data_IF_571120505510
#
_entry.id   IF_571120505510
#
_cell.length_a   1.000
_cell.length_b   1.000
_cell.length_c   1.000
_cell.angle_alpha   90.00
_cell.angle_beta   90.00
_cell.angle_gamma   90.00
#
_symmetry.space_group_name_H-M   'P 1'
#
loop_
_entity.id
_entity.type
_entity.pdbx_description
1 polymer ?
#
# COMPACT_ATOMS: atom_id res chain seq x y z
N UNK A 1 30.26 -55.38 -12.18
CA UNK A 1 29.70 -56.90 -11.33
C UNK A 1 29.54 -56.67 -10.38
N UNK A 2 28.90 -57.96 -9.87
CA UNK A 2 28.51 -58.24 -8.16
C UNK A 2 27.39 -56.85 -7.33
N UNK A 3 26.00 -58.04 -7.51
CA UNK A 3 25.20 -57.27 -6.60
C UNK A 3 25.44 -57.88 -5.17
N UNK A 4 25.03 -57.14 -3.79
CA UNK A 4 24.46 -57.55 -2.75
C UNK A 4 23.48 -57.20 -2.51
N UNK A 5 21.84 -57.69 -1.60
CA UNK A 5 21.17 -57.25 -1.35
C UNK A 5 20.72 -58.00 0.23
N UNK A 6 20.00 -57.26 0.65
CA UNK A 6 19.48 -57.68 2.26
C UNK A 6 19.85 -57.40 3.53
N UNK A 7 18.98 -56.78 4.95
CA UNK A 7 17.96 -57.52 5.13
C UNK A 7 16.98 -56.27 5.80
N UNK A 8 15.74 -56.47 5.93
CA UNK A 8 14.92 -56.31 6.76
C UNK A 8 15.11 -56.49 8.42
N UNK A 9 14.92 -55.42 8.84
CA UNK A 9 14.58 -55.97 10.70
C UNK A 9 13.98 -54.86 11.00
N UNK A 10 12.39 -55.08 11.61
CA UNK A 10 11.91 -54.45 12.00
C UNK A 10 11.49 -54.36 13.90
N UNK A 11 10.95 -53.78 14.82
CA UNK A 11 10.36 -53.51 16.09
C UNK A 11 11.55 -52.15 16.67
N UNK A 12 10.78 -51.71 17.44
CA UNK A 12 9.88 -51.68 18.37
C UNK A 12 9.34 -51.03 19.31
N UNK A 13 7.51 -50.46 19.18
CA UNK A 13 7.15 -49.67 19.95
C UNK A 13 7.69 -49.77 21.70
N UNK A 14 6.50 -48.29 22.17
CA UNK A 14 6.88 -48.07 23.85
C UNK A 14 7.73 -46.82 23.97
N UNK A 15 7.19 -46.07 24.43
CA UNK A 15 7.63 -44.81 25.52
C UNK A 15 6.86 -43.72 25.75
N UNK A 16 5.85 -43.97 26.67
CA UNK A 16 5.75 -42.82 27.34
C UNK A 16 6.32 -41.31 27.95
N UNK A 17 5.88 -40.47 27.08
CA UNK A 17 6.13 -38.97 27.55
C UNK A 17 5.28 -38.45 28.84
N UNK A 18 6.18 -38.75 30.05
CA UNK A 18 5.51 -37.78 31.23
C UNK A 18 6.51 -36.80 31.68
N UNK A 19 6.46 -35.49 31.96
CA UNK A 19 5.85 -34.73 32.32
C UNK A 19 7.34 -34.42 33.08
N UNK A 20 7.96 -32.50 33.14
CA UNK A 20 8.51 -31.81 34.05
C UNK A 20 9.67 -32.26 34.94
N UNK A 21 10.54 -31.47 34.94
CA UNK A 21 10.77 -30.47 35.87
C UNK A 21 11.94 -29.29 35.58
N UNK A 22 11.76 -27.83 35.48
CA UNK A 22 12.37 -27.14 35.79
C UNK A 22 12.90 -27.04 37.27
N UNK A 23 14.31 -25.87 37.50
CA UNK A 23 15.10 -25.17 37.05
C UNK A 23 16.28 -25.13 36.83
N UNK A 24 16.79 -23.78 36.38
CA UNK A 24 18.06 -22.65 36.85
C UNK A 24 19.26 -23.49 36.11
N UNK A 25 20.13 -22.87 35.46
CA UNK A 25 21.54 -22.59 36.11
C UNK A 25 22.19 -21.80 35.16
N UNK A 26 23.16 -20.81 34.63
CA UNK A 26 24.34 -20.42 34.60
C UNK A 26 24.45 -20.61 32.84
N UNK A 27 24.69 -20.01 32.41
CA UNK A 27 25.28 -19.40 31.10
C UNK A 27 26.90 -19.40 30.58
N UNK A 28 27.44 -20.23 29.61
CA UNK A 28 28.71 -19.10 29.40
C UNK A 28 28.61 -19.50 27.84
N UNK A 29 28.78 -18.22 26.86
CA UNK A 29 29.63 -18.69 26.01
C UNK A 29 29.12 -19.76 24.48
N UNK A 30 29.19 -19.07 22.98
CA UNK A 30 29.50 -18.25 22.46
C UNK A 30 28.65 -18.56 20.95
N UNK A 31 28.68 -17.40 20.00
CA UNK A 31 28.92 -17.17 18.70
C UNK A 31 28.01 -17.64 17.72
N UNK A 32 27.12 -16.52 16.85
CA UNK A 32 27.40 -16.43 15.75
C UNK A 32 25.76 -16.30 14.50
N UNK A 33 25.41 -15.35 14.17
CA UNK A 33 24.84 -15.59 12.52
C UNK A 33 23.23 -14.72 12.82
N UNK A 34 23.15 -14.14 11.97
CA UNK A 34 21.55 -13.36 11.53
C UNK A 34 21.13 -12.04 12.53
N UNK A 35 22.41 -10.70 12.55
CA UNK A 35 21.71 -9.36 12.86
C UNK A 35 20.55 -9.14 12.21
N UNK A 36 19.07 -9.46 11.87
CA UNK A 36 18.21 -8.66 10.66
C UNK A 36 18.16 -7.32 11.38
N UNK A 37 19.18 -6.49 10.84
CA UNK A 37 18.82 -5.21 10.70
C UNK A 37 17.65 -4.37 10.26
N UNK A 38 16.56 -4.74 10.92
CA UNK A 38 15.11 -4.43 10.28
C UNK A 38 15.24 -2.78 10.10
N UNK A 39 15.33 -2.26 8.85
CA UNK A 39 15.46 -0.88 8.50
C UNK A 39 14.30 -0.06 8.97
N UNK A 40 14.82 1.45 9.99
CA UNK A 40 13.27 2.09 10.24
C UNK A 40 13.08 2.46 9.11
N UNK A 41 12.01 2.39 8.51
CA UNK A 41 11.26 3.09 7.25
C UNK A 41 10.44 4.08 7.92
N UNK A 42 10.84 5.18 8.59
CA UNK A 42 9.48 5.82 9.03
C UNK A 42 10.18 7.21 7.91
N UNK A 43 9.60 7.05 7.33
CA UNK A 43 9.14 8.46 6.32
C UNK A 43 7.77 8.61 6.86
N UNK A 44 7.23 9.24 7.94
CA UNK A 44 5.75 10.11 7.92
C UNK A 44 5.74 11.05 9.19
N UNK A 45 5.65 12.30 8.69
CA UNK A 45 4.20 12.62 8.61
C UNK A 45 4.10 14.10 8.87
N UNK A 46 3.63 14.85 7.64
CA UNK A 46 2.61 15.78 7.36
C UNK A 46 1.89 15.64 8.40
N UNK A 47 1.45 15.91 9.37
CA UNK A 47 0.59 16.40 10.51
C UNK A 47 -0.50 16.98 10.55
N UNK A 48 -1.47 16.84 9.31
CA UNK A 48 -3.06 17.33 8.87
C UNK A 48 -3.29 15.56 9.39
N UNK A 49 -4.38 15.24 10.04
CA UNK A 49 -5.22 14.36 10.57
C UNK A 49 -5.44 13.41 8.71
N UNK A 50 -4.37 12.48 8.65
CA UNK A 50 -4.59 11.71 7.42
C UNK A 50 -4.71 10.48 7.20
N UNK A 51 -6.26 10.23 6.75
CA UNK A 51 -6.38 8.52 6.65
C UNK A 51 -5.70 7.87 5.65
N UNK A 52 -4.98 6.59 5.69
CA UNK A 52 -5.51 5.85 5.00
C UNK A 52 -5.88 4.70 4.61
N UNK A 53 -6.68 4.71 3.40
CA UNK A 53 -7.36 3.55 2.54
C UNK A 53 -7.00 2.95 1.62
N UNK A 54 -6.50 1.37 2.22
CA UNK A 54 -6.00 0.40 0.72
C UNK A 54 -7.14 0.23 -0.33
N UNK A 55 -6.62 0.44 -1.75
CA UNK A 55 -7.49 0.07 -3.03
C UNK A 55 -7.52 -0.88 -3.16
N UNK A 56 -8.54 -1.42 -2.75
CA UNK A 56 -9.11 -2.91 -3.58
C UNK A 56 -9.72 -2.71 -4.69
N UNK A 57 -9.82 -3.50 -5.81
CA UNK A 57 -10.88 -2.90 -7.03
C UNK A 57 -11.82 -3.58 -7.17
N UNK A 58 -12.63 -3.74 -5.83
CA UNK A 58 -14.01 -4.48 -5.10
C UNK A 58 -14.87 -3.51 -4.90
N UNK A 59 -16.12 -3.89 -4.70
CA UNK A 59 -16.87 -2.59 -4.44
C UNK A 59 -16.77 -1.98 -2.94
N UNK A 60 -16.43 -2.63 -1.68
CA UNK A 60 -16.20 -2.21 -0.54
C UNK A 60 -15.39 -1.27 -0.37
N UNK A 61 -14.05 -0.82 -1.75
CA UNK A 61 -13.23 0.26 -1.62
C UNK A 61 -14.43 1.48 -2.22
N UNK A 62 -14.98 1.65 -3.11
CA UNK A 62 -16.01 2.73 -2.85
C UNK A 62 -17.17 3.27 -1.41
N UNK A 63 -17.20 2.41 -0.77
CA UNK A 63 -17.56 2.35 0.54
C UNK A 63 -16.80 3.11 1.84
N UNK A 64 -15.38 2.26 1.72
CA UNK A 64 -14.74 3.34 2.48
C UNK A 64 -13.78 4.73 1.95
N UNK A 65 -13.79 4.67 0.71
CA UNK A 65 -13.21 5.82 0.89
C UNK A 65 -14.37 6.92 0.76
N UNK A 66 -15.59 6.77 0.32
CA UNK A 66 -17.09 7.34 0.74
C UNK A 66 -17.00 7.78 2.00
N UNK A 67 -16.56 7.02 3.09
CA UNK A 67 -16.85 7.32 4.68
C UNK A 67 -15.75 7.84 4.95
N UNK A 68 -14.50 7.63 4.50
CA UNK A 68 -13.18 8.67 4.84
C UNK A 68 -12.99 10.06 4.35
N UNK A 69 -13.85 10.37 3.02
CA UNK A 69 -13.73 11.90 2.07
C UNK A 69 -15.27 12.32 3.27
N UNK A 70 -15.98 11.71 3.57
CA UNK A 70 -17.23 12.35 4.31
C UNK A 70 -16.35 13.13 5.54
N UNK A 71 -15.57 12.93 6.53
CA UNK A 71 -14.56 13.47 7.39
C UNK A 71 -14.12 14.64 6.66
N UNK A 72 -14.64 15.64 6.38
CA UNK A 72 -14.68 16.95 5.47
C UNK A 72 -13.28 17.78 5.87
N UNK A 73 -12.61 17.52 6.80
CA UNK A 73 -11.36 18.24 7.51
C UNK A 73 -10.13 17.40 7.23
N UNK A 74 -10.05 16.33 6.69
CA UNK A 74 -8.81 15.08 6.50
C UNK A 74 -8.44 14.68 5.31
N UNK A 75 -7.35 15.08 5.55
CA UNK A 75 -6.49 14.50 3.70
C UNK A 75 -6.69 12.55 3.97
N UNK A 76 -6.85 12.42 2.82
CA UNK A 76 -7.00 10.42 2.05
C UNK A 76 -6.15 10.46 1.77
N UNK A 77 -5.19 9.48 1.78
CA UNK A 77 -4.40 8.62 1.18
C UNK A 77 -4.94 7.73 0.52
N UNK A 78 -4.82 7.07 -0.78
CA UNK A 78 -5.18 5.94 -1.01
C UNK A 78 -4.03 5.35 -1.71
N UNK A 79 -3.89 4.21 -0.97
CA UNK A 79 -2.30 3.18 -0.93
C UNK A 79 -2.95 1.93 -2.04
N UNK A 80 -2.47 1.64 -2.97
CA UNK A 80 -2.97 0.26 -3.86
C UNK A 80 -1.68 -1.00 -3.41
N UNK A 81 -1.83 -2.23 -3.06
CA UNK A 81 -1.58 -3.39 -3.14
C UNK A 81 -0.55 -3.77 -4.70
N UNK A 82 -1.90 -3.39 -5.33
CA UNK A 82 -1.52 -3.86 -6.95
C UNK A 82 -0.76 -2.69 -7.69
N UNK A 83 0.37 -2.94 -8.20
CA UNK A 83 1.02 -1.73 -9.07
C UNK A 83 0.10 -1.36 -10.34
N UNK A 84 -0.17 -0.42 -10.36
CA UNK A 84 -1.24 0.41 -11.04
C UNK A 84 0.00 1.34 -12.37
N UNK A 85 -0.43 2.42 -13.31
CA UNK A 85 0.51 3.56 -14.09
C UNK A 85 -0.16 4.71 -14.20
N UNK A 86 0.03 5.67 -14.44
CA UNK A 86 -0.86 7.12 -14.76
C UNK A 86 -1.37 6.49 -16.03
N UNK A 87 -0.89 5.74 -16.99
CA UNK A 87 -1.07 5.57 -18.15
C UNK A 87 -2.76 4.11 -18.25
N UNK A 88 -2.49 3.66 -16.87
CA UNK A 88 -3.62 2.40 -16.94
C UNK A 88 -4.08 2.46 -15.37
N UNK A 89 -4.68 2.91 -15.44
CA UNK A 89 -5.46 3.91 -13.87
C UNK A 89 -6.66 2.49 -13.87
N UNK A 90 -7.23 2.37 -12.98
CA UNK A 90 -7.99 1.16 -12.75
C UNK A 90 -9.15 1.79 -12.70
N UNK A 91 -10.73 1.30 -13.55
CA UNK A 91 -11.37 2.01 -13.90
C UNK A 91 -12.52 2.34 -12.74
N UNK A 92 -12.35 1.79 -11.02
CA UNK A 92 -12.96 2.18 -10.41
C UNK A 92 -12.35 4.00 -9.86
N UNK A 93 -10.95 3.69 -9.75
CA UNK A 93 -10.27 4.86 -9.22
C UNK A 93 -10.36 6.20 -10.44
N UNK A 94 -10.24 5.78 -11.65
CA UNK A 94 -10.98 6.52 -12.48
C UNK A 94 -12.14 7.49 -12.26
N UNK A 95 -12.86 6.84 -11.92
CA UNK A 95 -14.46 7.65 -11.29
C UNK A 95 -14.53 8.62 -10.67
N UNK A 96 -13.85 8.22 -9.67
CA UNK A 96 -13.91 9.00 -8.43
C UNK A 96 -12.84 10.10 -8.86
N UNK A 97 -11.35 9.68 -9.85
CA UNK A 97 -10.80 10.91 -10.26
C UNK A 97 -11.69 11.64 -10.73
N UNK A 98 -12.79 11.43 -12.44
CA UNK A 98 -13.53 12.20 -12.90
C UNK A 98 -14.85 12.99 -11.90
N UNK A 99 -14.97 11.96 -10.85
CA UNK A 99 -16.40 12.86 -10.29
C UNK A 99 -15.52 14.15 -9.09
N UNK A 100 -14.39 14.22 -8.69
CA UNK A 100 -13.23 15.17 -8.67
C UNK A 100 -13.31 16.82 -10.18
N UNK A 101 -12.99 15.91 -10.80
CA UNK A 101 -12.95 16.90 -12.18
C UNK A 101 -13.73 17.80 -12.56
N UNK A 102 -15.30 16.71 -12.49
CA UNK A 102 -16.17 16.99 -12.66
C UNK A 102 -17.00 18.05 -12.05
N UNK A 103 -16.42 17.82 -10.88
CA UNK A 103 -17.00 18.78 -9.80
C UNK A 103 -15.98 20.27 -9.59
N UNK A 104 -15.12 20.33 -10.38
CA UNK A 104 -14.36 21.55 -10.54
C UNK A 104 -12.53 20.90 -10.03
N UNK A 105 -12.55 20.56 -8.88
CA UNK A 105 -11.51 20.07 -8.19
C UNK A 105 -10.64 19.55 -9.13
N UNK A 106 -9.18 19.92 -9.35
CA UNK A 106 -7.93 19.86 -9.61
C UNK A 106 -7.58 17.92 -9.34
N UNK A 107 -7.43 17.34 -10.58
CA UNK A 107 -6.48 15.72 -10.66
C UNK A 107 -5.32 16.04 -11.31
N UNK A 108 -3.77 16.20 -10.33
CA UNK A 108 -2.47 16.35 -10.25
C UNK A 108 -1.84 15.30 -10.50
N UNK A 109 -0.42 14.78 -11.33
CA UNK A 109 0.43 14.10 -10.79
C UNK A 109 1.64 14.27 -10.87
N UNK A 110 2.08 14.73 -9.58
CA UNK A 110 4.16 14.39 -9.16
C UNK A 110 5.05 13.34 -9.28
N UNK A 111 6.08 13.66 -9.67
CA UNK A 111 7.58 12.95 -9.54
C UNK A 111 7.82 12.77 -7.82
N UNK A 112 7.86 11.41 -7.73
CA UNK A 112 8.43 10.61 -6.18
C UNK A 112 9.51 11.65 -6.44
N UNK A 113 9.86 12.30 -5.34
CA UNK A 113 11.51 12.64 -5.29
C UNK A 113 12.52 11.97 -5.16
N UNK A 114 13.34 11.53 -5.62
CA UNK A 114 14.36 10.71 -5.60
C UNK A 114 15.39 11.46 -4.58
N UNK A 115 16.22 11.16 -3.80
CA UNK A 115 17.10 11.78 -2.37
C UNK A 115 18.43 12.31 -3.19
N UNK A 116 18.39 12.16 -4.69
CA UNK A 116 19.84 13.37 -5.56
C UNK A 116 18.91 14.36 -5.61
N UNK A 117 19.23 15.16 -4.52
CA UNK A 117 18.51 16.49 -4.86
C UNK A 117 19.47 17.12 -5.41
N UNK A 118 19.83 17.07 -6.83
CA UNK A 118 19.94 18.19 -7.79
C UNK A 118 19.28 18.89 -7.55
N UNK A 119 19.75 20.49 -7.20
CA UNK A 119 18.97 21.50 -6.71
C UNK A 119 18.63 22.27 -8.20
N UNK A 120 17.63 22.26 -8.65
CA UNK A 120 17.43 22.63 -10.26
C UNK A 120 15.84 21.64 -10.98
N UNK A 121 15.41 20.68 -10.36
CA UNK A 121 14.39 20.19 -11.18
C UNK A 121 13.21 20.09 -10.16
N UNK A 122 12.39 21.15 -10.26
CA UNK A 122 11.25 21.23 -10.36
C UNK A 122 9.90 20.25 -10.44
N UNK A 123 9.63 19.39 -9.26
CA UNK A 123 9.07 17.96 -9.90
C UNK A 123 7.86 18.51 -10.81
N UNK A 124 7.92 18.03 -11.76
CA UNK A 124 7.02 18.06 -12.60
C UNK A 124 5.76 17.96 -12.36
N UNK A 125 4.56 19.12 -11.61
CA UNK A 125 3.12 19.01 -11.34
C UNK A 125 2.20 18.76 -13.04
N UNK A 126 1.59 17.76 -13.60
CA UNK A 126 1.17 17.77 -14.62
C UNK A 126 -0.20 17.27 -14.24
N UNK A 127 -1.20 18.55 -14.94
CA UNK A 127 -3.11 18.11 -14.66
C UNK A 127 -3.26 16.72 -15.25
N UNK A 128 -3.88 15.92 -15.07
CA UNK A 128 -3.99 15.04 -15.30
C UNK A 128 -5.67 15.10 -16.50
N UNK A 129 -5.17 14.09 -17.49
CA UNK A 129 -6.67 14.10 -18.28
C UNK A 129 -7.51 12.75 -17.67
N UNK A 130 -8.32 12.74 -16.91
CA UNK A 130 -9.03 11.36 -16.48
C UNK A 130 -9.92 11.25 -17.83
N UNK A 131 -10.14 10.17 -18.23
CA UNK A 131 -11.66 9.99 -19.18
C UNK A 131 -12.68 10.41 -18.49
N UNK A 132 -13.28 11.08 -19.35
CA UNK A 132 -14.63 11.31 -19.55
C UNK A 132 -15.59 10.07 -19.22
N UNK A 133 -15.06 9.24 -18.25
CA UNK A 133 -16.18 8.50 -17.43
C UNK A 133 -17.34 9.29 -16.24
N UNK A 134 -18.52 8.98 -17.08
CA UNK A 134 -20.13 9.89 -16.93
C UNK A 134 -19.96 9.52 -15.33
N UNK A 135 -19.50 9.98 -14.19
CA UNK A 135 -20.20 9.58 -12.82
C UNK A 135 -21.58 9.85 -13.25
N UNK A 136 -22.43 9.40 -13.27
CA UNK A 136 -23.65 9.40 -12.70
C UNK A 136 -24.46 10.34 -11.89
N UNK A 137 -24.53 11.48 -11.69
CA UNK A 137 -25.01 12.75 -10.76
C UNK A 137 -26.52 11.09 -10.30
N UNK A 138 -25.93 10.99 -8.72
CA UNK A 138 -26.55 10.37 -7.78
C UNK A 138 -25.99 9.00 -7.44
N UNK A 139 -24.89 8.88 -7.93
CA UNK A 139 -24.21 8.17 -7.15
C UNK A 139 -23.70 8.84 -5.43
N UNK A 140 -24.53 8.81 -4.40
CA UNK A 140 -24.59 9.28 -3.59
C UNK A 140 -23.08 8.64 -2.62
N UNK A 141 -22.12 8.00 -2.79
CA UNK A 141 -21.09 7.90 -2.51
C UNK A 141 -19.77 8.90 -2.88
N UNK A 142 -20.18 9.03 -4.40
CA UNK A 142 -19.19 9.78 -5.45
C UNK A 142 -19.48 11.56 -4.82
N UNK A 143 -20.49 11.78 -4.60
CA UNK A 143 -21.04 13.45 -3.67
C UNK A 143 -19.58 13.89 -2.94
N UNK A 144 -19.46 12.75 -2.11
CA UNK A 144 -17.85 13.37 -0.95
C UNK A 144 -16.64 13.57 -1.45
N UNK A 145 -16.63 13.32 -2.83
CA UNK A 145 -15.27 13.74 -3.66
C UNK A 145 -15.21 15.27 -4.22
N UNK A 146 -16.32 15.89 -4.32
CA UNK A 146 -16.66 17.03 -4.43
C UNK A 146 -16.22 18.06 -4.06
N UNK A 147 -15.71 18.33 -2.60
CA UNK A 147 -15.05 18.95 -2.19
C UNK A 147 -12.90 18.93 -2.48
N UNK A 148 -12.90 17.79 -3.15
CA UNK A 148 -11.40 17.16 -2.91
C UNK A 148 -10.71 17.59 -4.05
N UNK A 149 -9.53 18.20 -4.29
CA UNK A 149 -8.20 17.53 -5.16
C UNK A 149 -7.38 16.32 -5.37
N UNK A 150 -7.19 16.08 -6.04
CA UNK A 150 -6.28 15.07 -6.48
C UNK A 150 -4.96 15.11 -6.84
N UNK A 151 -3.89 14.39 -6.06
CA UNK A 151 -2.60 14.73 -6.23
C UNK A 151 -1.95 12.92 -6.36
N UNK A 152 -1.75 12.57 -7.41
CA UNK A 152 -0.92 10.89 -7.53
C UNK A 152 0.41 11.17 -7.25
N UNK A 153 1.27 10.75 -6.49
CA UNK A 153 2.80 10.41 -6.67
C UNK A 153 3.15 9.25 -7.29
N UNK A 154 4.07 9.65 -8.68
CA UNK A 154 4.09 8.26 -9.37
C UNK A 154 6.03 8.45 -9.23
N UNK A 155 6.69 7.18 -9.39
CA UNK A 155 7.50 6.64 -9.97
C UNK A 155 8.52 7.25 -11.35
N UNK A 156 9.06 7.89 -11.68
CA UNK A 156 9.66 8.69 -12.92
C UNK A 156 9.76 7.54 -13.79
N UNK A 157 10.63 6.44 -13.51
CA UNK A 157 11.25 5.44 -13.85
C UNK A 157 10.11 4.42 -14.77
N UNK A 158 9.42 4.30 -13.03
CA UNK A 158 8.48 2.88 -13.55
C UNK A 158 6.81 3.82 -14.54
N UNK A 159 7.02 4.52 -13.85
CA UNK A 159 5.88 5.16 -14.21
C UNK A 159 4.73 4.94 -13.42
N UNK A 160 4.88 3.70 -12.31
CA UNK A 160 3.97 3.26 -11.59
C UNK A 160 3.38 4.22 -10.21
N UNK A 161 2.55 4.56 -10.18
CA UNK A 161 1.79 5.24 -9.14
C UNK A 161 1.92 4.89 -7.93
N UNK A 162 2.47 5.66 -6.59
CA UNK A 162 2.68 4.99 -5.33
C UNK A 162 1.91 5.19 -5.02
N UNK A 163 0.82 6.40 -4.71
CA UNK A 163 -0.10 6.92 -3.68
C UNK A 163 -1.18 7.68 -4.70
N UNK A 164 -2.35 8.11 -4.07
CA UNK A 164 -3.42 8.67 -4.78
C UNK A 164 -3.63 10.05 -3.19
N UNK A 165 -3.40 11.04 -3.14
CA UNK A 165 -3.75 11.58 -1.89
C UNK A 165 -5.00 12.82 -2.46
N UNK A 166 -5.86 12.67 -1.49
CA UNK A 166 -7.23 13.48 -1.42
C UNK A 166 -6.77 14.55 -0.57
N UNK A 167 -7.08 15.39 -0.60
CA UNK A 167 -7.07 17.03 0.07
C UNK A 167 -8.31 17.56 -0.59
N UNK A 168 -8.29 18.70 0.80
CA UNK A 168 -9.51 19.96 0.23
C UNK A 168 -9.10 20.66 -0.45
N UNK A 169 -10.36 21.10 -0.73
CA UNK A 169 -10.00 22.49 -1.95
C UNK A 169 -10.42 23.58 -1.45
#
# INVERSE_FOLDING_TARGET
>A
MKRLLIAFTAFSLAGCQTVQKAPMEAAPMETSSAEVQAMPSSTVQIIDATKEVTFLDLSGFDEDLSMNLGDRNKNVVVVAPAKFSLNNIPERLEKWLSAVKDSGGKVQAKEEKTTVATRGILGALIDLTVSAVKAKKGLDQLETAENYNVLLTYDKQTGQVKDVLFYHR
#
